data_IF_827675433489
#
_entry.id   IF_827675433489
#
_cell.length_a   1.000
_cell.length_b   1.000
_cell.length_c   1.000
_cell.angle_alpha   90.00
_cell.angle_beta   90.00
_cell.angle_gamma   90.00
#
_symmetry.space_group_name_H-M   'P 1'
#
loop_
_entity.id
_entity.type
_entity.pdbx_description
1 polymer ?
#
# COMPACT_ATOMS: atom_id res chain seq x y z
N UNK A 1 -5.33 -26.26 -7.46
CA UNK A 1 -6.66 -26.08 -6.60
C UNK A 1 -7.54 -25.25 -7.57
N UNK A 2 -8.48 -25.51 -8.26
CA UNK A 2 -9.96 -24.72 -9.02
C UNK A 2 -10.86 -24.45 -8.51
N UNK A 3 -10.95 -23.38 -8.25
CA UNK A 3 -12.23 -22.52 -8.44
C UNK A 3 -12.33 -21.61 -9.10
N UNK A 4 -13.53 -21.51 -9.61
CA UNK A 4 -13.86 -20.44 -10.90
C UNK A 4 -14.09 -19.28 -10.29
N UNK A 5 -14.13 -18.75 -8.78
CA UNK A 5 -14.70 -17.88 -8.62
C UNK A 5 -13.52 -17.71 -7.15
N UNK A 6 -12.34 -16.78 -6.56
CA UNK A 6 -11.90 -16.32 -5.99
C UNK A 6 -11.80 -14.99 -5.24
N UNK A 7 -11.64 -14.37 -3.84
CA UNK A 7 -11.22 -13.49 -3.64
C UNK A 7 -10.43 -12.16 -3.59
N UNK A 8 -10.30 -11.42 -4.77
CA UNK A 8 -9.13 -11.17 -5.05
C UNK A 8 -8.05 -10.05 -3.86
N UNK A 9 -8.89 -9.81 -3.05
CA UNK A 9 -8.25 -8.97 -1.90
C UNK A 9 -7.45 -9.68 -1.34
N UNK A 10 -8.01 -11.56 -0.68
CA UNK A 10 -7.42 -12.25 0.02
C UNK A 10 -6.48 -12.75 -0.51
N UNK A 11 -6.33 -12.94 -2.11
CA UNK A 11 -5.38 -13.14 -3.21
C UNK A 11 -4.14 -12.43 -3.14
N UNK A 12 -4.37 -10.89 -2.69
CA UNK A 12 -3.40 -10.16 -2.92
C UNK A 12 -2.53 -10.08 -1.86
N UNK A 13 -3.60 -10.44 -0.56
CA UNK A 13 -2.52 -10.10 0.85
C UNK A 13 -1.80 -11.24 1.16
N UNK A 14 -2.22 -12.84 0.36
CA UNK A 14 -1.69 -13.51 0.70
C UNK A 14 -0.32 -14.23 -0.37
N UNK A 15 -0.49 -13.39 -1.63
CA UNK A 15 0.48 -13.21 -1.99
C UNK A 15 1.94 -11.78 -1.92
N UNK A 16 1.29 -10.86 -0.87
CA UNK A 16 2.11 -10.26 -0.38
C UNK A 16 3.23 -10.88 0.55
N UNK A 17 2.42 -11.77 1.49
CA UNK A 17 2.48 -12.83 2.65
C UNK A 17 4.09 -13.91 1.80
N UNK A 18 3.41 -14.37 0.79
CA UNK A 18 4.32 -15.33 -0.36
C UNK A 18 5.31 -14.52 -0.08
N UNK A 19 5.36 -13.35 -1.06
CA UNK A 19 6.43 -12.52 -1.07
C UNK A 19 7.62 -11.71 -0.17
N UNK A 20 7.29 -12.10 0.90
CA UNK A 20 8.27 -11.84 2.41
C UNK A 20 7.48 -10.15 2.03
N UNK A 21 6.59 -9.48 1.61
CA UNK A 21 6.27 -7.95 1.34
C UNK A 21 6.60 -7.72 3.21
N UNK A 22 7.70 -6.45 3.66
CA UNK A 22 7.46 -6.05 4.82
C UNK A 22 6.20 -5.27 5.27
N UNK A 23 5.89 -5.40 6.38
CA UNK A 23 4.83 -4.58 6.95
C UNK A 23 4.71 -3.01 6.78
N UNK A 24 3.50 -2.52 6.76
CA UNK A 24 3.39 -1.15 6.38
C UNK A 24 3.91 0.00 6.60
N UNK A 25 4.80 0.07 7.58
CA UNK A 25 5.28 0.99 9.14
C UNK A 25 6.96 0.75 8.90
N UNK A 26 7.45 -0.17 8.47
CA UNK A 26 8.89 -0.45 7.80
C UNK A 26 8.85 -0.05 6.56
N UNK A 27 8.24 -0.42 6.01
CA UNK A 27 7.57 0.38 3.87
C UNK A 27 7.52 2.07 3.83
N UNK A 28 6.55 3.00 5.26
CA UNK A 28 6.65 4.01 5.04
C UNK A 28 8.41 4.45 5.56
N UNK A 29 8.34 3.64 6.51
CA UNK A 29 10.02 4.32 7.12
C UNK A 29 11.12 4.35 5.88
N UNK A 30 11.04 3.11 4.98
CA UNK A 30 12.00 3.24 3.73
C UNK A 30 11.56 4.35 2.89
N UNK A 31 10.55 4.73 2.44
CA UNK A 31 10.21 6.05 2.08
C UNK A 31 9.95 7.00 2.59
N UNK A 32 10.60 7.20 3.47
CA UNK A 32 10.99 8.36 4.29
C UNK A 32 9.65 9.06 4.85
N UNK A 33 8.32 8.36 5.14
CA UNK A 33 7.08 8.94 5.56
C UNK A 33 7.56 8.56 7.24
N UNK A 34 6.80 9.22 7.79
CA UNK A 34 6.41 9.25 9.23
C UNK A 34 6.01 8.13 9.41
N UNK A 35 6.38 7.20 10.90
CA UNK A 35 5.72 6.12 11.28
C UNK A 35 4.33 6.36 11.83
N UNK A 36 3.68 5.93 11.61
CA UNK A 36 2.14 6.09 12.24
C UNK A 36 1.99 5.33 13.30
N UNK A 37 1.23 5.62 14.84
CA UNK A 37 1.17 5.08 16.28
C UNK A 37 -0.07 4.62 16.29
N UNK A 38 -1.45 5.45 15.86
CA UNK A 38 -2.63 5.40 15.64
C UNK A 38 -3.37 5.04 14.72
N UNK A 39 -4.52 4.19 14.58
CA UNK A 39 -5.20 3.87 13.33
C UNK A 39 -5.53 5.01 12.79
N UNK A 40 -6.22 5.94 13.63
CA UNK A 40 -6.83 7.15 13.14
C UNK A 40 -6.27 8.23 12.40
N UNK A 41 -4.69 7.66 12.24
CA UNK A 41 -3.60 8.67 11.85
C UNK A 41 -3.41 8.10 10.45
N UNK A 42 -4.19 6.64 10.28
CA UNK A 42 -3.49 6.84 8.77
C UNK A 42 -4.25 7.01 7.56
N UNK A 43 -5.97 7.45 8.12
CA UNK A 43 -6.95 8.34 7.14
C UNK A 43 -7.62 9.00 8.16
N UNK A 44 -7.66 10.15 8.47
CA UNK A 44 -8.70 10.80 9.58
C UNK A 44 -9.80 10.91 8.82
N UNK A 45 -9.77 11.66 7.76
CA UNK A 45 -11.42 11.54 6.93
C UNK A 45 -11.88 10.28 6.52
N UNK A 46 -11.27 9.33 6.17
CA UNK A 46 -12.10 7.85 6.37
C UNK A 46 -12.57 7.52 7.89
N UNK A 47 -11.51 7.66 8.60
CA UNK A 47 -11.94 7.64 9.95
C UNK A 47 -13.47 8.20 10.64
N UNK A 48 -13.39 9.36 9.83
CA UNK A 48 -14.57 10.07 10.18
C UNK A 48 -15.93 9.26 9.78
N UNK A 49 -15.67 8.90 8.71
CA UNK A 49 -17.05 8.51 7.81
C UNK A 49 -17.53 6.80 8.50
N UNK A 50 -16.26 6.20 8.92
CA UNK A 50 -16.10 4.51 9.18
C UNK A 50 -15.24 4.16 10.16
N UNK A 51 -15.77 4.53 11.32
CA UNK A 51 -14.97 4.43 12.50
C UNK A 51 -15.03 3.03 13.04
N UNK A 52 -15.82 2.14 12.70
CA UNK A 52 -16.14 1.04 13.06
C UNK A 52 -15.22 -0.28 12.00
N UNK A 53 -15.08 0.62 11.00
CA UNK A 53 -13.64 -0.03 10.01
C UNK A 53 -12.23 -0.25 10.77
N UNK A 54 -12.26 0.87 11.49
CA UNK A 54 -10.85 1.04 12.18
C UNK A 54 -11.14 0.46 13.75
N UNK A 55 -11.92 0.16 13.94
CA UNK A 55 -12.17 -0.61 15.42
C UNK A 55 -11.69 -2.06 14.73
N UNK A 56 -12.38 -2.44 13.85
CA UNK A 56 -12.55 -3.80 13.12
C UNK A 56 -11.06 -4.59 13.10
N UNK A 57 -10.68 -3.66 12.58
CA UNK A 57 -8.97 -3.89 11.85
C UNK A 57 -8.01 -3.59 13.11
N UNK A 58 -8.55 -2.62 14.41
CA UNK A 58 -7.67 -2.84 15.09
C UNK A 58 -7.46 -3.88 16.26
N UNK A 59 -9.40 -4.64 16.48
CA UNK A 59 -9.18 -5.91 17.08
C UNK A 59 -8.50 -6.92 15.80
N UNK A 60 -8.45 -6.84 14.81
CA UNK A 60 -8.05 -7.81 13.60
C UNK A 60 -6.61 -8.29 13.94
N UNK A 61 -5.89 -7.43 14.05
CA UNK A 61 -4.58 -7.54 14.15
C UNK A 61 -4.00 -7.26 15.50
N UNK A 62 -4.50 -7.22 16.57
CA UNK A 62 -4.74 -7.56 18.18
C UNK A 62 -3.99 -6.36 18.50
N UNK A 63 -4.27 -5.15 18.35
CA UNK A 63 -4.06 -3.71 18.41
C UNK A 63 -2.38 -3.67 18.39
N UNK A 64 -1.85 -3.94 17.64
CA UNK A 64 -0.54 -4.03 16.95
C UNK A 64 -0.17 -3.08 15.49
N UNK A 65 -0.72 -2.04 15.03
CA UNK A 65 0.11 -1.32 14.27
C UNK A 65 0.79 -2.09 13.18
N UNK A 66 1.82 -2.08 13.97
CA UNK A 66 3.46 -2.56 13.09
C UNK A 66 3.00 -4.10 12.40
N UNK A 67 1.77 -4.91 12.46
CA UNK A 67 1.67 -6.00 12.19
C UNK A 67 0.72 -6.31 10.65
N UNK A 68 0.51 -4.79 10.73
CA UNK A 68 -0.44 -4.31 9.50
C UNK A 68 -0.02 -5.01 7.86
N UNK A 69 -0.77 -5.54 7.23
CA UNK A 69 0.18 -5.65 5.36
C UNK A 69 -0.06 -4.88 4.85
N UNK A 70 1.31 -4.38 4.19
CA UNK A 70 1.80 -3.50 2.88
C UNK A 70 0.31 -3.22 2.23
N UNK A 71 -0.64 -4.19 1.46
CA UNK A 71 -1.58 -3.86 1.01
C UNK A 71 -2.89 -3.11 1.82
N UNK A 72 -3.03 -3.75 3.02
CA UNK A 72 -4.14 -3.13 3.60
C UNK A 72 -3.87 -1.80 3.78
N UNK A 73 -2.56 -1.51 4.51
CA UNK A 73 -1.95 0.08 4.97
C UNK A 73 -2.49 0.90 4.05
N UNK A 74 -1.99 0.49 2.67
CA UNK A 74 -1.57 1.67 1.95
C UNK A 74 -3.25 1.81 0.84
N UNK A 75 -4.23 0.41 0.85
CA UNK A 75 -5.65 0.96 0.63
C UNK A 75 -6.65 1.87 1.69
N UNK A 76 -6.38 1.42 3.25
CA UNK A 76 -6.62 2.51 4.22
C UNK A 76 -6.29 3.79 3.84
N UNK A 77 -5.17 4.10 3.20
CA UNK A 77 -4.42 5.62 3.42
C UNK A 77 -5.25 6.45 2.08
N UNK A 78 -5.88 5.55 0.79
CA UNK A 78 -6.74 5.90 -0.03
C UNK A 78 -8.06 7.16 0.16
N UNK A 79 -7.24 8.11 -0.24
CA UNK A 79 -8.45 9.51 -0.26
C UNK A 79 -9.82 9.14 -0.95
N UNK A 80 -11.07 9.71 -0.36
CA UNK A 80 -12.28 9.89 -0.79
C UNK A 80 -12.10 9.93 -2.15
N UNK A 81 -11.59 10.95 -2.48
CA UNK A 81 -11.52 11.06 -3.90
C UNK A 81 -11.35 9.97 -5.05
N UNK A 82 -10.74 9.02 -4.07
CA UNK A 82 -10.12 7.73 -4.93
C UNK A 82 -8.51 7.61 -5.50
N UNK A 83 -8.65 9.00 -4.91
CA UNK A 83 -6.49 8.97 -5.37
C UNK A 83 -5.81 8.18 -3.98
N UNK A 84 -5.27 7.41 -4.83
CA UNK A 84 -4.03 6.57 -3.98
C UNK A 84 -3.08 7.22 -2.69
N UNK A 85 -3.03 6.67 -1.60
CA UNK A 85 -2.25 7.03 -0.35
C UNK A 85 -0.74 8.05 -0.26
N UNK A 86 -0.41 8.61 0.39
CA UNK A 86 1.24 9.10 0.48
C UNK A 86 1.80 7.55 -0.13
N UNK A 87 1.78 6.73 0.75
CA UNK A 87 2.66 5.62 0.14
C UNK A 87 2.54 4.55 -0.72
N UNK A 88 0.77 4.35 -1.54
CA UNK A 88 0.97 3.87 -3.06
C UNK A 88 1.76 4.61 -3.95
N UNK A 89 1.33 6.15 -3.69
CA UNK A 89 1.98 7.33 -4.69
C UNK A 89 3.46 7.30 -4.62
N UNK A 90 4.58 7.29 -3.65
CA UNK A 90 5.78 7.10 -3.65
C UNK A 90 6.07 5.66 -4.25
N UNK A 91 5.92 4.80 -3.91
CA UNK A 91 6.15 3.12 -4.64
C UNK A 91 6.22 3.45 -6.23
N UNK A 92 4.56 3.97 -6.74
CA UNK A 92 4.26 4.13 -7.76
C UNK A 92 5.33 4.98 -8.95
N UNK A 93 5.76 5.80 -8.37
CA UNK A 93 6.32 6.82 -8.67
C UNK A 93 7.67 6.36 -8.70
N UNK A 94 8.58 5.92 -7.75
CA UNK A 94 9.27 5.61 -7.80
C UNK A 94 9.57 4.14 -9.29
N UNK A 95 8.45 3.76 -9.29
CA UNK A 95 8.66 2.57 -9.86
C UNK A 95 8.57 2.89 -11.55
N UNK A 96 7.78 3.63 -11.85
CA UNK A 96 7.86 4.28 -12.90
C UNK A 96 9.02 5.39 -13.30
N UNK A 97 9.75 6.24 -12.38
CA UNK A 97 10.53 6.52 -12.90
C UNK A 97 12.00 5.58 -12.91
N UNK A 98 11.91 5.03 -11.97
CA UNK A 98 12.87 3.64 -12.48
C UNK A 98 12.73 3.10 -14.12
N UNK A 99 11.04 2.68 -14.23
CA UNK A 99 11.26 2.33 -15.55
C UNK A 99 11.30 3.02 -16.67
N UNK A 100 10.76 4.01 -16.76
CA UNK A 100 11.35 5.45 -17.56
C UNK A 100 12.78 5.28 -17.60
N UNK A 101 13.45 5.79 -16.52
CA UNK A 101 15.59 5.94 -16.73
C UNK A 101 15.97 4.67 -17.13
N UNK A 102 15.59 3.60 -16.93
CA UNK A 102 16.42 2.51 -17.00
C UNK A 102 15.76 1.53 -18.40
N UNK A 103 14.85 2.37 -18.67
CA UNK A 103 14.38 1.53 -20.52
C UNK A 103 15.36 2.42 -21.93
N UNK A 104 15.91 1.74 -22.09
CA UNK A 104 16.90 1.99 -23.84
C UNK A 104 15.68 2.27 -24.68
N UNK A 105 14.79 1.82 -24.93
CA UNK A 105 14.07 2.19 -25.51
C UNK A 105 13.00 2.93 -25.37
N UNK A 106 13.43 3.38 -24.26
CA UNK A 106 12.35 5.10 -24.06
C UNK A 106 12.55 5.77 -25.10
N UNK A 107 11.22 6.19 -25.78
CA UNK A 107 11.22 7.29 -26.47
C UNK A 107 11.76 8.58 -26.71
N UNK A 108 12.17 9.15 -25.35
CA UNK A 108 12.62 10.13 -25.14
C UNK A 108 14.30 10.37 -25.19
N UNK A 109 14.93 9.07 -25.22
CA UNK A 109 16.39 8.87 -25.14
C UNK A 109 16.80 8.79 -26.55
N UNK A 110 17.70 9.91 -26.46
CA UNK A 110 18.13 10.41 -27.49
C UNK A 110 19.46 9.73 -27.90
N UNK A 111 19.90 8.36 -27.49
CA UNK A 111 20.92 7.71 -27.26
C UNK A 111 20.87 6.36 -27.94
N UNK A 112 19.27 5.72 -28.40
CA UNK A 112 18.72 4.55 -28.77
C UNK A 112 18.79 4.41 -30.39
N UNK A 113 19.39 5.32 -31.19
CA UNK A 113 19.47 5.80 -32.49
C UNK A 113 20.28 6.70 -32.71
#
# INVERSE_FOLDING_TARGET
MDFSRRDLAALNIMRGRDNGLPDYNTVRKYFQLPDLKNWTDINPELYKHSPELFDALNELYGERLDDIDLYIGGMLETELEGRPGPLFRKIIRQQFERIRDADRFWFENTHNG
#
